data_IF_662288142400
#
_entry.id   IF_662288142400
#
_cell.length_a   1.000
_cell.length_b   1.000
_cell.length_c   1.000
_cell.angle_alpha   90.00
_cell.angle_beta   90.00
_cell.angle_gamma   90.00
#
_symmetry.space_group_name_H-M   'P 1'
#
loop_
_entity.id
_entity.type
_entity.pdbx_description
1 polymer ?
#
# COMPACT_ATOMS: atom_id res chain seq x y z
N UNK A 1 26.92 -6.23 -9.44
CA UNK A 1 25.27 -6.25 -9.02
C UNK A 1 24.20 -5.31 -9.16
N UNK A 2 24.36 -4.43 -9.41
CA UNK A 2 23.89 -3.27 -9.58
C UNK A 2 22.17 -3.03 -11.12
N UNK A 3 22.60 -4.42 -11.37
CA UNK A 3 21.89 -3.95 -13.14
C UNK A 3 20.49 -4.98 -12.83
N UNK A 4 20.01 -5.61 -11.88
CA UNK A 4 18.73 -6.52 -11.44
C UNK A 4 17.63 -5.46 -10.54
N UNK A 5 18.40 -4.32 -9.72
CA UNK A 5 17.28 -3.39 -8.66
C UNK A 5 17.01 -2.89 -9.77
N UNK A 6 17.13 -2.41 -11.16
CA UNK A 6 16.94 -1.32 -11.75
C UNK A 6 15.06 -1.54 -12.57
N UNK A 7 15.76 -2.66 -13.05
CA UNK A 7 14.72 -3.48 -13.79
C UNK A 7 13.17 -3.47 -13.11
N UNK A 8 13.46 -4.19 -11.67
CA UNK A 8 12.78 -4.15 -10.33
C UNK A 8 12.15 -3.06 -10.20
N UNK A 9 12.23 -2.04 -10.17
CA UNK A 9 11.71 -0.45 -9.56
C UNK A 9 10.48 -0.23 -11.11
N UNK A 10 10.91 -0.62 -12.62
CA UNK A 10 10.47 0.08 -13.06
C UNK A 10 9.23 -0.96 -13.40
N UNK A 11 8.92 -2.57 -13.02
CA UNK A 11 7.74 -3.23 -12.64
C UNK A 11 6.95 -2.76 -11.76
N UNK A 12 7.91 -2.79 -10.95
CA UNK A 12 6.78 -2.08 -9.62
C UNK A 12 5.93 -0.82 -9.56
N UNK A 13 6.46 0.61 -10.44
CA UNK A 13 5.85 1.34 -10.69
C UNK A 13 5.01 1.31 -12.41
N UNK A 14 4.76 -0.08 -13.14
CA UNK A 14 3.69 -0.48 -13.71
C UNK A 14 2.51 -0.90 -13.18
N UNK A 15 2.76 -2.12 -11.87
CA UNK A 15 1.79 -2.40 -11.09
C UNK A 15 1.20 -1.59 -9.90
N UNK A 16 1.95 -0.43 -9.69
CA UNK A 16 1.32 0.36 -9.00
C UNK A 16 0.24 1.17 -9.73
N UNK A 17 0.83 1.86 -11.19
CA UNK A 17 -0.44 2.35 -11.86
C UNK A 17 -1.57 2.05 -12.61
N UNK A 18 -1.37 0.35 -12.81
CA UNK A 18 -2.82 -0.61 -12.97
C UNK A 18 -3.67 -0.31 -12.16
N UNK A 19 -3.14 -0.48 -10.52
CA UNK A 19 -3.80 -0.51 -9.19
C UNK A 19 -4.51 1.41 -9.43
N UNK A 20 -3.43 2.53 -9.36
CA UNK A 20 -4.25 3.52 -9.32
C UNK A 20 -5.38 3.85 -10.71
N UNK A 21 -5.30 3.60 -11.72
CA UNK A 21 -6.26 3.74 -12.99
C UNK A 21 -7.50 2.52 -12.50
N UNK A 22 -7.32 1.39 -11.66
CA UNK A 22 -8.24 0.61 -11.49
C UNK A 22 -9.34 1.20 -10.34
N UNK A 23 -8.49 2.46 -9.84
CA UNK A 23 -9.11 3.04 -8.47
C UNK A 23 -9.86 4.12 -9.03
N UNK A 24 -9.59 4.65 -10.25
CA UNK A 24 -10.15 6.08 -10.60
C UNK A 24 -11.72 6.04 -10.47
N UNK A 25 -12.41 7.10 -10.66
CA UNK A 25 -13.74 7.09 -10.28
C UNK A 25 -14.47 6.49 -11.67
N UNK A 26 -14.85 5.06 -11.40
CA UNK A 26 -15.87 4.59 -11.96
C UNK A 26 -17.19 5.38 -11.16
N UNK A 27 -18.23 5.43 -11.97
CA UNK A 27 -19.14 6.11 -10.99
C UNK A 27 -19.78 5.81 -9.64
N UNK A 28 -18.98 4.50 -9.42
CA UNK A 28 -19.03 3.45 -8.27
C UNK A 28 -18.81 4.31 -7.04
N UNK A 29 -19.24 4.64 -6.39
CA UNK A 29 -19.23 5.53 -4.31
C UNK A 29 -19.18 4.42 -3.45
N UNK A 30 -17.52 4.45 -2.79
CA UNK A 30 -17.76 3.76 -1.66
C UNK A 30 -18.71 4.17 -0.48
N UNK A 31 -19.45 3.12 -0.05
CA UNK A 31 -20.29 3.41 0.80
C UNK A 31 -19.30 3.59 1.99
N UNK A 32 -19.88 4.34 3.11
CA UNK A 32 -19.84 4.52 4.49
C UNK A 32 -19.12 3.67 5.34
N UNK A 33 -19.68 2.11 5.29
CA UNK A 33 -19.24 0.92 5.84
C UNK A 33 -17.83 0.47 5.33
N UNK A 34 -17.42 0.52 4.18
CA UNK A 34 -16.38 -0.21 3.51
C UNK A 34 -15.41 0.82 3.71
N UNK A 35 -15.47 2.62 3.40
CA UNK A 35 -14.76 3.34 4.14
C UNK A 35 -14.39 3.30 5.33
N UNK A 36 -14.69 2.48 6.36
CA UNK A 36 -14.19 2.41 7.98
C UNK A 36 -14.04 1.27 7.95
N UNK A 37 -13.99 0.26 7.30
CA UNK A 37 -13.27 -1.08 6.98
C UNK A 37 -12.21 -1.09 6.37
N UNK A 38 -11.73 -0.27 4.95
CA UNK A 38 -10.68 0.06 4.85
C UNK A 38 -10.13 0.36 5.57
N UNK A 39 -10.25 1.68 6.44
CA UNK A 39 -9.64 2.36 7.47
C UNK A 39 -8.97 1.34 8.40
N UNK A 40 -9.57 0.26 9.20
CA UNK A 40 -9.33 -0.84 10.10
C UNK A 40 -8.11 -1.58 10.10
N UNK A 41 -7.75 -1.84 8.23
CA UNK A 41 -7.32 -2.32 7.40
C UNK A 41 -5.79 -2.26 8.17
N UNK A 42 -4.66 -3.22 8.96
CA UNK A 42 -3.50 -2.73 8.89
C UNK A 42 -2.63 -4.51 8.53
N UNK A 43 -1.42 -4.19 8.71
CA UNK A 43 -0.21 -5.36 8.40
C UNK A 43 -1.01 -5.90 10.27
N UNK A 44 -0.68 -7.34 10.67
CA UNK A 44 -0.49 -7.71 11.53
C UNK A 44 0.48 -7.47 12.51
N UNK A 45 0.50 -7.35 13.53
CA UNK A 45 1.90 -7.18 14.33
C UNK A 45 3.07 -8.13 14.35
N UNK A 46 2.65 -9.47 13.78
CA UNK A 46 3.92 -10.15 13.51
C UNK A 46 4.93 -9.74 11.87
N UNK A 47 3.92 -9.62 10.72
CA UNK A 47 4.11 -8.36 9.68
C UNK A 47 4.92 -7.27 10.03
N UNK A 48 4.31 -6.59 10.68
CA UNK A 48 5.16 -5.52 11.29
C UNK A 48 6.52 -5.59 11.92
N UNK A 49 6.57 -6.63 12.29
CA UNK A 49 7.88 -6.55 13.14
C UNK A 49 8.86 -7.40 11.54
N UNK A 50 8.31 -8.72 11.15
CA UNK A 50 8.73 -8.61 9.89
C UNK A 50 9.62 -7.77 8.89
N UNK A 51 9.05 -6.92 8.53
CA UNK A 51 8.96 -5.67 8.04
C UNK A 51 10.13 -4.77 8.50
N UNK A 52 10.24 -4.89 10.07
CA UNK A 52 11.08 -3.97 10.63
C UNK A 52 12.87 -4.97 10.55
N UNK A 53 12.41 -6.26 10.69
CA UNK A 53 13.81 -6.67 10.72
C UNK A 53 15.14 -6.86 9.06
N UNK A 54 13.79 -6.71 8.10
CA UNK A 54 14.18 -6.45 6.61
C UNK A 54 14.53 -5.71 6.58
N UNK A 55 13.78 -4.12 7.16
CA UNK A 55 14.53 -3.14 6.85
C UNK A 55 16.09 -2.39 7.74
N UNK A 56 15.94 -3.29 8.71
CA UNK A 56 17.22 -3.23 9.15
C UNK A 56 18.46 -4.02 8.62
N UNK A 57 18.42 -5.61 8.26
CA UNK A 57 19.26 -5.83 7.30
C UNK A 57 19.50 -5.47 5.70
N UNK A 58 18.17 -4.67 5.46
CA UNK A 58 18.30 -3.69 4.17
C UNK A 58 19.50 -2.51 3.99
N UNK A 59 19.66 -2.06 5.36
CA UNK A 59 20.30 -1.15 6.36
C UNK A 59 21.65 -1.87 6.27
N UNK A 60 22.20 -2.66 6.70
CA UNK A 60 23.38 -3.78 6.56
C UNK A 60 23.69 -4.01 5.09
N UNK A 61 23.13 -4.10 4.40
CA UNK A 61 23.33 -4.56 2.91
C UNK A 61 23.69 -6.02 3.04
N UNK A 62 22.72 -6.77 4.01
CA UNK A 62 22.62 -8.11 4.75
C UNK A 62 21.25 -9.03 3.72
N UNK A 63 20.54 -8.72 2.87
CA UNK A 63 19.45 -9.01 1.82
C UNK A 63 19.29 -10.00 1.68
N UNK A 64 19.04 -11.25 2.05
CA UNK A 64 18.88 -12.37 1.02
C UNK A 64 18.20 -11.96 -0.77
N UNK A 65 18.29 -12.57 -1.64
CA UNK A 65 17.35 -12.37 -2.62
C UNK A 65 15.97 -12.87 -2.72
N UNK A 66 15.62 -13.90 -1.39
CA UNK A 66 14.20 -13.99 -0.85
C UNK A 66 13.53 -13.02 -0.22
N UNK A 67 14.24 -12.38 0.78
CA UNK A 67 13.82 -11.54 1.66
C UNK A 67 14.03 -10.13 0.81
N UNK A 68 14.48 -9.91 0.01
CA UNK A 68 14.70 -8.54 -0.96
C UNK A 68 13.23 -8.87 -1.58
N UNK A 69 12.94 -10.11 -1.92
CA UNK A 69 11.38 -9.94 -2.41
C UNK A 69 10.32 -10.14 -1.51
N UNK A 70 10.62 -10.77 -0.37
CA UNK A 70 9.74 -10.22 0.45
C UNK A 70 9.12 -8.62 0.79
N UNK A 71 10.24 -8.44 1.21
CA UNK A 71 10.51 -6.60 1.12
C UNK A 71 9.37 -6.26 0.42
N UNK A 72 9.80 -6.53 -1.02
CA UNK A 72 9.17 -5.84 -2.01
C UNK A 72 7.80 -6.04 -2.16
N UNK A 73 7.32 -7.25 -1.69
CA UNK A 73 6.01 -7.37 -1.22
C UNK A 73 5.17 -6.85 -0.18
N UNK A 74 5.79 -6.58 0.70
CA UNK A 74 5.51 -5.93 1.93
C UNK A 74 5.09 -4.33 1.21
N UNK A 75 6.24 -3.37 0.32
CA UNK A 75 5.99 -2.72 -0.25
C UNK A 75 4.94 -2.19 -0.91
N UNK A 76 4.43 -3.44 -1.83
CA UNK A 76 3.39 -3.21 -2.94
C UNK A 76 2.35 -3.34 -2.24
N UNK A 77 2.17 -4.01 -1.36
CA UNK A 77 0.52 -4.20 -0.50
C UNK A 77 0.31 -2.80 -0.09
N UNK A 78 1.50 -2.66 1.04
CA UNK A 78 1.63 -1.29 1.26
C UNK A 78 0.88 0.39 0.64
N UNK A 79 1.35 0.28 -0.67
CA UNK A 79 1.28 0.93 -1.55
C UNK A 79 -0.31 1.03 -1.80
N UNK A 80 -0.79 -0.06 -1.89
CA UNK A 80 -2.13 -0.26 -2.54
C UNK A 80 -3.05 0.28 -1.40
N UNK A 81 -2.80 -0.74 0.04
CA UNK A 81 -3.66 0.00 1.07
C UNK A 81 -3.23 1.52 1.32
N UNK A 82 -2.41 2.01 1.38
CA UNK A 82 -2.50 3.49 1.12
C UNK A 82 -3.60 4.14 0.30
N UNK A 83 -3.53 3.86 -0.84
CA UNK A 83 -4.24 4.33 -2.14
C UNK A 83 -5.69 4.29 -1.28
N UNK A 84 -5.97 2.90 -1.32
CA UNK A 84 -7.52 2.47 -0.72
C UNK A 84 -7.83 3.41 0.71
N UNK A 85 -7.13 3.32 1.71
CA UNK A 85 -7.29 4.35 2.64
C UNK A 85 -7.38 5.95 2.33
N UNK A 86 -6.76 6.22 1.44
CA UNK A 86 -7.05 7.70 1.17
C UNK A 86 -8.18 8.09 0.71
N UNK A 87 -8.97 7.17 -0.21
CA UNK A 87 -10.45 7.37 -0.70
C UNK A 87 -10.96 6.96 0.48
N UNK A 88 -10.74 6.45 1.19
CA UNK A 88 -12.06 6.13 2.17
C UNK A 88 -11.86 7.68 3.20
N UNK A 89 -11.15 8.11 3.51
CA UNK A 89 -11.02 9.27 4.55
C UNK A 89 -11.69 10.42 3.20
N UNK A 90 -10.98 10.43 1.90
CA UNK A 90 -11.87 11.45 1.08
C UNK A 90 -13.52 10.99 1.22
N UNK A 91 -14.04 9.79 1.04
CA UNK A 91 -15.44 9.54 1.48
C UNK A 91 -15.77 10.15 2.19
N UNK A 92 -15.58 9.64 3.69
CA UNK A 92 -16.05 10.19 5.02
C UNK A 92 -15.41 11.75 5.46
N UNK A 93 -14.82 12.86 4.78
CA UNK A 93 -14.61 14.01 4.86
C UNK A 93 -15.88 14.48 3.77
N UNK A 94 -15.86 13.92 2.67
CA UNK A 94 -17.42 14.48 1.90
C UNK A 94 -18.33 14.36 2.85
N UNK A 95 -19.33 13.43 3.55
CA UNK A 95 -20.11 12.42 4.07
C UNK A 95 -20.11 13.84 5.44
N UNK A 96 -18.89 13.85 5.96
CA UNK A 96 -18.75 14.75 7.66
C UNK A 96 -19.26 16.45 6.76
N UNK A 97 -19.09 16.56 5.99
CA UNK A 97 -19.41 18.17 5.08
C UNK A 97 -20.71 18.22 4.92
N UNK A 98 -21.30 17.32 4.17
CA UNK A 98 -22.94 17.23 3.88
C UNK A 98 -23.96 17.07 5.04
N UNK A 99 -23.65 16.76 6.32
CA UNK A 99 -24.18 16.80 7.32
C UNK A 99 -23.58 17.42 8.59
N UNK A 100 -22.56 19.02 8.32
CA UNK A 100 -22.28 19.59 9.21
C UNK A 100 -23.67 19.59 10.93
N UNK A 101 -22.83 19.44 11.88
CA UNK A 101 -23.58 19.33 13.09
C UNK A 101 -24.24 20.81 13.41
#
# INVERSE_FOLDING_TARGET
MQKTSVLKNGINAGELALWNRLFEPSNATLSTGIAQYLLALHFPQSDLDRMNELAEKARGGELTLEEQIELDNYERVGHVLSVLKSKARLKLKAIRAANPA
#
